data_IF_218921064151
#
_entry.id   IF_218921064151
#
_cell.length_a   1.000
_cell.length_b   1.000
_cell.length_c   1.000
_cell.angle_alpha   90.00
_cell.angle_beta   90.00
_cell.angle_gamma   90.00
#
_symmetry.space_group_name_H-M   'P 1'
#
loop_
_entity.id
_entity.type
_entity.pdbx_description
1 polymer ?
#
# COMPACT_ATOMS: atom_id res chain seq x y z
N UNK A 1 -35.00 6.94 1.24
CA UNK A 1 -33.43 5.76 1.09
C UNK A 1 -32.57 6.53 0.13
N UNK A 2 -32.33 7.58 0.28
CA UNK A 2 -30.71 8.57 -0.03
C UNK A 2 -29.88 7.76 -0.51
N UNK A 3 -29.18 7.30 -1.39
CA UNK A 3 -28.12 7.35 -1.85
C UNK A 3 -27.23 8.69 -1.30
N UNK A 4 -26.32 9.36 -0.63
CA UNK A 4 -25.74 10.08 -0.09
C UNK A 4 -24.27 9.76 -0.95
N UNK A 5 -24.07 10.16 -2.30
CA UNK A 5 -22.59 10.22 -3.02
C UNK A 5 -22.18 11.56 -2.37
N UNK A 6 -21.31 10.90 -1.55
CA UNK A 6 -20.27 11.95 -0.88
C UNK A 6 -18.77 11.67 -1.17
N UNK A 7 -18.90 11.68 -2.35
CA UNK A 7 -17.46 11.46 -3.09
C UNK A 7 -17.86 12.29 -4.40
N UNK A 8 -18.22 13.45 -4.13
CA UNK A 8 -17.77 14.67 -4.89
C UNK A 8 -16.18 14.60 -4.58
N UNK A 9 -15.50 14.25 -5.57
CA UNK A 9 -14.06 14.39 -5.44
C UNK A 9 -12.93 15.59 -4.98
N UNK A 10 -13.01 15.42 -3.86
CA UNK A 10 -12.74 16.53 -3.37
C UNK A 10 -10.86 16.52 -3.56
N UNK A 11 -10.14 16.33 -4.82
CA UNK A 11 -9.29 16.06 -4.73
C UNK A 11 -8.43 17.64 -3.66
N UNK A 12 -7.62 17.32 -3.16
CA UNK A 12 -6.48 18.15 -2.56
C UNK A 12 -5.40 17.96 -2.44
N UNK A 13 -5.19 19.36 -3.33
CA UNK A 13 -3.68 19.39 -4.52
C UNK A 13 -2.56 20.61 -3.53
N UNK A 14 -1.06 20.47 -3.33
CA UNK A 14 -0.37 21.27 -3.17
C UNK A 14 -0.62 22.29 -4.09
N UNK A 15 -0.52 23.90 -3.72
CA UNK A 15 -0.57 24.86 -5.20
C UNK A 15 1.29 24.84 -5.29
N UNK A 16 0.73 24.83 -6.57
CA UNK A 16 2.20 25.07 -7.37
C UNK A 16 3.00 26.08 -6.85
N UNK A 17 2.54 27.12 -6.54
CA UNK A 17 3.53 28.42 -6.41
C UNK A 17 3.35 28.16 -4.55
N UNK A 18 3.01 28.54 -3.91
CA UNK A 18 2.34 27.79 -2.40
C UNK A 18 2.51 26.96 -1.78
N UNK A 19 2.40 25.80 -2.53
CA UNK A 19 2.50 24.60 -1.50
C UNK A 19 1.28 24.41 -0.92
N UNK A 20 0.47 25.61 -0.67
CA UNK A 20 -0.74 25.34 0.37
C UNK A 20 -2.01 24.08 -0.33
N UNK A 21 -2.32 23.56 0.67
CA UNK A 21 -3.71 22.48 0.41
C UNK A 21 -4.63 23.30 -0.07
N UNK A 22 -5.56 22.79 -1.37
CA UNK A 22 -6.58 23.53 -2.18
C UNK A 22 -7.44 22.71 -3.08
N UNK A 23 -8.44 22.77 -3.02
CA UNK A 23 -9.53 22.03 -3.64
C UNK A 23 -9.41 22.33 -4.95
N UNK A 24 -9.79 21.04 -6.05
CA UNK A 24 -9.52 21.07 -7.40
C UNK A 24 -10.61 21.63 -8.20
N UNK A 25 -11.56 22.36 -7.40
CA UNK A 25 -12.78 23.01 -8.38
C UNK A 25 -12.72 24.40 -8.05
N UNK A 26 -11.50 24.78 -7.32
CA UNK A 26 -10.74 26.21 -7.41
C UNK A 26 -9.63 26.74 -8.34
N UNK A 27 -10.47 27.74 -9.10
CA UNK A 27 -9.45 28.12 -10.35
C UNK A 27 -8.33 29.35 -10.18
N UNK A 28 -8.49 29.73 -8.72
CA UNK A 28 -7.35 30.56 -8.04
C UNK A 28 -6.98 30.20 -6.77
N UNK A 29 -5.43 30.33 -6.76
CA UNK A 29 -6.17 29.93 -5.40
C UNK A 29 -5.84 31.13 -3.81
N UNK A 30 -6.63 30.87 -3.15
CA UNK A 30 -6.76 31.89 -2.07
C UNK A 30 -5.72 32.46 -1.48
N UNK A 31 -4.83 31.93 -1.19
CA UNK A 31 -3.70 31.96 -0.86
C UNK A 31 -2.48 32.74 -1.29
N UNK A 32 -2.20 32.41 -2.59
CA UNK A 32 -1.42 33.35 -3.32
C UNK A 32 -1.68 33.68 -4.56
N UNK A 33 -3.01 34.05 -5.01
CA UNK A 33 -3.54 34.50 -5.94
C UNK A 33 -3.18 33.83 -7.40
N UNK A 34 -2.59 33.19 -7.21
CA UNK A 34 -1.96 32.54 -8.95
C UNK A 34 -3.03 31.45 -9.58
N UNK A 35 -3.36 31.79 -10.50
CA UNK A 35 -4.30 31.43 -11.11
C UNK A 35 -3.61 30.22 -12.05
N UNK A 36 -4.88 28.54 -11.71
CA UNK A 36 -4.13 27.90 -11.45
C UNK A 36 -4.72 26.74 -12.82
N UNK A 37 -4.36 26.53 -13.67
CA UNK A 37 -5.01 25.55 -14.81
C UNK A 37 -5.25 24.31 -14.13
N UNK A 38 -6.85 23.88 -14.61
CA UNK A 38 -7.14 22.81 -13.88
C UNK A 38 -6.86 21.76 -14.80
N UNK A 39 -6.05 21.62 -15.99
CA UNK A 39 -5.11 20.37 -16.51
C UNK A 39 -4.16 20.22 -15.71
N UNK A 40 -3.38 20.96 -15.48
CA UNK A 40 -2.03 20.93 -14.70
C UNK A 40 -2.82 20.37 -12.99
N UNK A 41 -4.00 20.46 -12.73
CA UNK A 41 -4.64 20.50 -11.51
C UNK A 41 -4.40 19.19 -11.18
N UNK A 42 -5.11 18.70 -12.53
CA UNK A 42 -5.55 17.09 -12.55
C UNK A 42 -4.54 16.32 -13.09
N UNK A 43 -3.50 16.52 -13.32
CA UNK A 43 -2.31 15.57 -13.69
C UNK A 43 -1.58 15.61 -12.47
N UNK A 44 -1.70 16.67 -11.70
CA UNK A 44 -0.68 16.39 -10.24
C UNK A 44 -1.76 15.75 -9.17
N UNK A 45 -3.40 15.30 -9.30
CA UNK A 45 -3.90 14.82 -8.42
C UNK A 45 -4.19 13.31 -8.96
N UNK A 46 -3.73 13.16 -10.54
CA UNK A 46 -3.41 11.80 -10.58
C UNK A 46 -1.82 11.12 -9.90
N UNK A 47 -1.11 11.99 -10.42
CA UNK A 47 0.20 11.21 -9.56
C UNK A 47 -0.24 10.88 -7.96
N UNK A 48 -0.44 12.26 -7.04
CA UNK A 48 -0.61 12.32 -6.16
C UNK A 48 -1.45 10.67 -5.58
N UNK A 49 -2.66 10.79 -6.02
CA UNK A 49 -3.46 9.38 -6.15
C UNK A 49 -2.99 8.13 -6.48
N UNK A 50 -1.76 8.22 -7.43
CA UNK A 50 -1.26 6.76 -7.32
C UNK A 50 -0.01 6.66 -6.40
N UNK A 51 0.50 7.51 -5.48
CA UNK A 51 1.26 7.91 -4.17
C UNK A 51 0.21 7.62 -3.10
N UNK A 52 -0.59 7.61 -3.10
CA UNK A 52 -1.16 7.38 -1.84
C UNK A 52 -1.76 6.17 -2.14
N UNK A 53 -2.06 5.43 -3.15
CA UNK A 53 -2.52 4.14 -3.46
C UNK A 53 -1.25 3.10 -3.10
N UNK A 54 0.01 3.60 -3.53
CA UNK A 54 0.89 2.69 -3.09
C UNK A 54 1.88 2.32 -1.76
N UNK A 55 1.61 3.89 -1.36
CA UNK A 55 1.47 3.65 0.40
C UNK A 55 0.08 3.08 1.16
N UNK A 56 -0.73 2.79 0.52
CA UNK A 56 -2.19 2.39 1.19
C UNK A 56 -1.61 0.80 0.81
N UNK A 57 -1.29 0.26 -0.40
CA UNK A 57 -1.18 -0.93 -0.32
C UNK A 57 0.23 -1.45 0.17
N UNK A 58 1.06 -0.43 0.84
CA UNK A 58 2.38 -0.73 1.55
C UNK A 58 1.47 -1.00 3.01
N UNK A 59 0.66 -0.33 3.84
CA UNK A 59 0.18 -0.82 4.89
C UNK A 59 -0.97 -2.00 5.31
N UNK A 60 -1.01 -2.23 3.64
CA UNK A 60 -2.26 -3.94 4.15
C UNK A 60 -1.17 -5.05 4.23
N UNK A 61 0.26 -4.72 3.00
CA UNK A 61 1.20 -5.33 3.60
C UNK A 61 1.75 -5.88 4.87
N UNK A 62 1.78 -4.58 5.57
CA UNK A 62 2.27 -4.71 6.97
C UNK A 62 1.23 -5.73 8.27
N UNK A 63 -0.39 -4.99 7.66
CA UNK A 63 -1.08 -5.63 8.49
C UNK A 63 -1.41 -6.63 8.29
N UNK A 64 -1.20 -7.44 7.08
CA UNK A 64 -0.86 -8.62 6.72
C UNK A 64 0.18 -9.55 7.46
N UNK A 65 1.39 -8.75 7.38
CA UNK A 65 2.33 -9.32 8.30
C UNK A 65 1.89 -9.32 9.81
N UNK A 66 1.80 -8.26 10.17
CA UNK A 66 0.76 -8.64 11.68
C UNK A 66 -0.18 -10.04 11.81
N UNK A 67 -0.57 -10.10 10.93
CA UNK A 67 -1.78 -11.04 11.04
C UNK A 67 -1.28 -12.72 10.96
N UNK A 68 0.09 -12.88 10.79
CA UNK A 68 0.66 -13.81 11.26
C UNK A 68 0.77 -14.45 12.80
N UNK A 69 1.03 -13.42 13.48
CA UNK A 69 0.99 -13.42 15.14
C UNK A 69 -0.75 -14.18 15.41
N UNK A 70 -1.69 -13.96 15.32
CA UNK A 70 -2.48 -14.48 15.26
C UNK A 70 -3.03 -15.72 14.69
N UNK A 71 -2.88 -15.85 13.86
CA UNK A 71 -2.72 -17.31 13.32
C UNK A 71 -1.72 -18.31 13.43
N UNK A 72 -0.35 -17.72 14.55
CA UNK A 72 0.40 -18.80 15.15
C UNK A 72 0.04 -19.56 16.17
N UNK A 73 -0.79 -18.36 16.91
CA UNK A 73 -1.27 -18.90 18.42
C UNK A 73 -2.88 -19.40 18.07
N UNK A 74 -3.74 -19.57 16.88
CA UNK A 74 -4.64 -20.02 17.03
C UNK A 74 -3.80 -21.64 16.07
N UNK A 75 -2.97 -22.31 16.10
CA UNK A 75 -2.27 -23.28 15.97
C UNK A 75 -2.45 -24.32 17.35
N UNK A 76 -2.50 -23.38 18.44
CA UNK A 76 -2.14 -23.99 19.71
C UNK A 76 -3.19 -24.48 20.26
N UNK A 77 -4.57 -23.97 19.80
CA UNK A 77 -5.90 -24.59 20.08
C UNK A 77 -6.26 -25.85 19.36
N UNK A 78 -6.35 -26.68 19.78
CA UNK A 78 -6.75 -28.23 19.12
C UNK A 78 -7.81 -28.29 18.00
N UNK A 79 -8.95 -27.67 18.74
CA UNK A 79 -10.18 -27.63 17.25
C UNK A 79 -9.91 -26.10 16.34
N UNK A 80 -9.28 -25.29 16.64
CA UNK A 80 -8.70 -24.36 15.52
C UNK A 80 -7.34 -24.55 14.78
N UNK A 81 -7.11 -25.24 15.34
CA UNK A 81 -5.28 -25.62 14.67
C UNK A 81 -5.53 -25.69 13.15
N UNK A 82 -6.49 -26.62 12.44
CA UNK A 82 -6.14 -26.75 11.42
C UNK A 82 -6.55 -25.59 10.18
N UNK A 83 -7.56 -24.79 11.12
CA UNK A 83 -7.84 -23.00 10.34
C UNK A 83 -6.44 -22.03 10.59
N UNK A 84 -5.62 -22.71 11.53
CA UNK A 84 -4.57 -21.95 12.18
C UNK A 84 -3.52 -22.07 11.17
N UNK A 85 -3.51 -23.22 10.56
CA UNK A 85 -2.35 -24.01 9.62
C UNK A 85 -2.46 -23.58 8.13
N UNK A 86 -3.79 -23.70 7.68
CA UNK A 86 -4.19 -23.15 6.48
C UNK A 86 -4.03 -21.55 6.14
N UNK A 87 -4.43 -20.56 7.10
CA UNK A 87 -4.42 -19.09 7.41
C UNK A 87 -2.78 -19.26 7.29
N UNK A 88 -1.91 -19.46 8.41
CA UNK A 88 -0.22 -19.48 8.10
C UNK A 88 0.26 -20.16 6.30
N UNK A 89 -0.15 -21.07 6.18
CA UNK A 89 0.21 -21.35 4.61
C UNK A 89 -0.07 -20.25 3.61
N UNK A 90 -1.07 -19.66 3.51
CA UNK A 90 -1.89 -18.77 2.65
C UNK A 90 -1.60 -18.08 3.04
N UNK A 91 -0.91 -17.28 4.38
CA UNK A 91 -0.44 -15.88 4.51
C UNK A 91 1.26 -15.66 4.05
N UNK A 92 1.86 -16.73 3.82
CA UNK A 92 2.99 -16.79 3.77
C UNK A 92 3.39 -17.21 2.11
N UNK A 93 2.12 -17.57 1.68
CA UNK A 93 2.31 -17.64 0.09
C UNK A 93 1.96 -15.97 -0.47
N UNK A 94 0.87 -15.64 0.38
CA UNK A 94 0.38 -14.58 -0.17
C UNK A 94 1.08 -12.68 -0.08
N UNK A 95 1.74 -13.13 1.54
CA UNK A 95 2.16 -11.72 1.49
C UNK A 95 3.76 -11.60 0.44
N UNK A 96 4.40 -12.59 0.28
CA UNK A 96 5.28 -12.33 -0.83
C UNK A 96 4.95 -12.39 -2.35
N UNK A 97 3.78 -13.13 -2.35
CA UNK A 97 3.68 -12.58 -4.07
C UNK A 97 2.69 -11.13 -4.31
N UNK A 98 1.85 -10.67 -3.21
CA UNK A 98 1.49 -9.20 -2.96
C UNK A 98 2.96 -8.11 -2.82
N UNK A 99 3.91 -8.60 -1.94
CA UNK A 99 5.11 -7.57 -2.19
C UNK A 99 5.59 -7.38 -3.62
N UNK A 100 5.94 -8.63 -4.12
CA UNK A 100 6.14 -8.72 -5.73
C UNK A 100 5.76 -8.37 -6.73
N UNK A 101 3.83 -7.90 -6.63
CA UNK A 101 2.85 -7.14 -7.26
C UNK A 101 3.14 -5.92 -7.09
N UNK A 102 3.80 -5.53 -6.37
CA UNK A 102 3.88 -4.10 -5.20
C UNK A 102 4.57 -3.52 -6.13
N UNK A 103 5.90 -4.44 -6.07
CA UNK A 103 6.94 -4.45 -6.84
C UNK A 103 7.21 -3.79 -7.92
N UNK A 104 6.47 -4.57 -8.74
CA UNK A 104 6.14 -4.94 -10.41
C UNK A 104 5.12 -3.48 -11.13
N UNK A 105 4.29 -3.07 -9.95
CA UNK A 105 3.41 -1.97 -9.99
C UNK A 105 4.26 -0.50 -9.83
N UNK A 106 4.88 -0.79 -8.80
CA UNK A 106 5.09 0.77 -8.17
C UNK A 106 6.62 1.35 -8.54
N UNK A 107 7.72 -0.26 -8.10
CA UNK A 107 8.69 0.02 -8.27
C UNK A 107 9.21 0.95 -8.76
N UNK A 108 8.75 1.12 -9.93
CA UNK A 108 9.57 1.97 -11.09
C UNK A 108 9.00 3.31 -10.99
N UNK A 109 8.30 3.91 -9.84
CA UNK A 109 7.80 5.04 -9.59
C UNK A 109 9.31 6.09 -9.29
N UNK A 110 9.43 7.25 -9.45
CA UNK A 110 10.86 7.83 -9.11
C UNK A 110 9.95 9.00 -7.98
N UNK A 111 10.13 9.31 -6.90
CA UNK A 111 8.83 10.53 -5.93
C UNK A 111 10.32 10.54 -4.95
N UNK A 112 10.36 11.65 -4.54
CA UNK A 112 11.12 12.64 -3.27
C UNK A 112 10.07 12.50 -2.06
N UNK A 113 9.16 11.91 -2.42
CA UNK A 113 8.51 11.80 -1.17
C UNK A 113 8.64 10.96 -0.05
N UNK A 114 9.33 11.55 1.40
CA UNK A 114 9.67 10.50 2.60
C UNK A 114 9.18 9.60 2.98
N UNK A 115 7.62 9.78 2.66
CA UNK A 115 6.54 7.78 3.25
C UNK A 115 6.51 7.45 1.94
N UNK A 116 7.04 7.63 0.63
CA UNK A 116 6.84 6.39 -0.41
C UNK A 116 8.47 5.82 0.00
N UNK A 117 9.38 6.92 0.12
CA UNK A 117 10.69 6.13 0.63
C UNK A 117 10.53 4.73 1.57
N UNK A 118 10.08 5.62 2.64
CA UNK A 118 9.61 4.16 4.05
C UNK A 118 8.95 3.17 3.54
N UNK A 119 7.37 3.67 2.95
CA UNK A 119 6.76 1.91 2.59
C UNK A 119 7.30 1.19 1.68
N UNK A 120 8.74 1.88 0.71
CA UNK A 120 9.10 0.69 -0.07
C UNK A 120 10.17 0.04 0.72
N UNK A 121 10.74 0.83 1.55
CA UNK A 121 12.04 0.08 2.50
C UNK A 121 10.85 -1.25 3.31
N UNK A 122 9.61 -0.72 3.82
CA UNK A 122 8.99 -1.75 4.37
C UNK A 122 8.20 -2.81 4.00
N UNK A 123 7.85 -2.49 2.30
CA UNK A 123 7.73 -3.63 1.54
C UNK A 123 8.67 -4.47 1.27
N UNK A 124 9.99 -3.99 0.96
CA UNK A 124 11.04 -5.11 0.62
C UNK A 124 11.73 -6.13 1.79
N UNK A 125 11.58 -5.05 3.02
CA UNK A 125 11.94 -5.76 4.29
C UNK A 125 10.49 -7.00 4.49
N UNK A 126 9.42 -6.50 4.76
CA UNK A 126 8.50 -7.41 4.31
C UNK A 126 8.73 -8.57 3.50
N UNK A 127 8.65 -8.25 2.59
CA UNK A 127 9.25 -9.22 1.39
C UNK A 127 9.97 -9.80 1.54
N UNK A 128 11.35 -9.75 1.63
CA UNK A 128 12.39 -10.51 1.75
C UNK A 128 12.74 -11.58 3.21
N UNK A 129 11.88 -10.62 3.83
CA UNK A 129 11.63 -12.01 5.20
C UNK A 129 10.71 -12.89 4.96
N UNK A 130 9.23 -12.99 4.40
CA UNK A 130 8.72 -14.03 4.17
C UNK A 130 8.86 -14.62 3.19
N UNK A 131 10.14 -13.84 2.50
CA UNK A 131 10.24 -14.84 1.39
C UNK A 131 11.38 -15.89 1.63
N UNK A 132 12.41 -14.86 2.73
CA UNK A 132 12.90 -16.31 3.37
C UNK A 132 12.49 -17.41 4.34
N UNK A 133 11.52 -17.01 4.88
CA UNK A 133 10.33 -17.90 5.50
C UNK A 133 10.18 -19.27 5.00
N UNK A 134 9.53 -18.85 3.63
CA UNK A 134 8.93 -19.47 2.30
C UNK A 134 10.25 -20.70 1.89
N UNK A 135 11.43 -20.08 1.94
CA UNK A 135 12.47 -20.86 1.23
C UNK A 135 12.81 -22.16 1.84
N UNK A 136 13.15 -21.46 3.52
CA UNK A 136 13.01 -22.68 4.57
C UNK A 136 12.09 -24.03 5.15
N UNK A 137 10.59 -23.38 4.43
CA UNK A 137 9.64 -24.44 4.51
C UNK A 137 9.41 -24.83 2.82
N UNK A 138 10.18 -24.86 2.21
CA UNK A 138 10.15 -25.92 1.09
C UNK A 138 11.89 -26.72 1.43
N UNK A 139 11.51 -27.87 1.99
CA UNK A 139 12.97 -28.39 1.85
C UNK A 139 13.16 -29.39 1.14
N UNK A 140 14.06 -28.79 0.38
CA UNK A 140 14.58 -29.72 -0.72
C UNK A 140 14.75 -31.41 -0.42
N UNK A 141 13.06 -31.80 -0.19
CA UNK A 141 12.98 -33.74 -0.13
C UNK A 141 12.87 -33.99 -1.42
N UNK A 142 13.94 -33.41 -2.27
CA UNK A 142 13.53 -34.12 -3.98
C UNK A 142 15.03 -34.73 -4.06
N UNK A 143 16.07 -35.18 -3.22
CA UNK A 143 17.05 -36.06 -3.82
C UNK A 143 17.26 -36.92 -2.62
N UNK A 144 16.86 -38.18 -2.18
CA UNK A 144 17.57 -39.07 -1.80
C UNK A 144 16.42 -40.47 -2.03
#
# INVERSE_FOLDING_TARGET
MGSLNLSSAVHVLPCPNCRETINTSVRQCPYCSALIDPAAAEVSAAATSRISAACSDASVLKIMAWMLVPFFFLQIVPFLGLAGVGGLLFLRVAIPAMAIRWWIRFGSIKTDDPDFVRAKRIAIIIGILTLLDLVDVIPLHGCA
#
